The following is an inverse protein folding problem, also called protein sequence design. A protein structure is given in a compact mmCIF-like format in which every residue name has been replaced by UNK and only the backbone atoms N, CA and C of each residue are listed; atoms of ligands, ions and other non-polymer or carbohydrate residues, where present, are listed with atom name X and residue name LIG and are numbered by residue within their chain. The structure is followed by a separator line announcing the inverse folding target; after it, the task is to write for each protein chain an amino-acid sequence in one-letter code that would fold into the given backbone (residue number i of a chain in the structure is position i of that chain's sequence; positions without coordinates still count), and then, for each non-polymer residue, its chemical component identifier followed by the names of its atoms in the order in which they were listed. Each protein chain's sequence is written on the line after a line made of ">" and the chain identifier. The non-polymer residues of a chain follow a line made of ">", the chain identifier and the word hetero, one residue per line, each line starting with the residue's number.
data_IF_324592582932
#
_entry.id   IF_324592582932
#
_cell.length_a   1.000
_cell.length_b   1.000
_cell.length_c   1.000
_cell.angle_alpha   90.00
_cell.angle_beta   90.00
_cell.angle_gamma   90.00
#
_symmetry.space_group_name_H-M   'P 1'
#
loop_
_entity.id
_entity.type
_entity.pdbx_description
1 polymer ?
#
# COMPACT_ATOMS: atom_id res chain seq x y z
N UNK A 1 -8.71 0.40 -16.43
CA UNK A 1 -8.31 1.28 -15.50
C UNK A 1 -8.96 1.13 -13.99
N UNK A 2 -8.69 0.80 -12.98
CA UNK A 2 -9.69 0.39 -11.50
C UNK A 2 -9.59 1.34 -11.03
N UNK A 3 -11.14 1.88 -9.91
CA UNK A 3 -10.85 2.86 -9.16
C UNK A 3 -11.45 1.86 -8.18
N UNK A 4 -10.52 1.44 -7.52
CA UNK A 4 -11.25 1.33 -5.85
C UNK A 4 -11.47 2.55 -5.34
N UNK A 5 -12.13 2.59 -3.97
CA UNK A 5 -12.41 3.94 -3.03
C UNK A 5 -11.11 4.47 -1.99
N UNK A 6 -10.49 3.44 -1.89
CA UNK A 6 -9.02 3.67 -1.12
C UNK A 6 -7.97 3.73 -2.13
N UNK A 7 -8.28 4.45 -3.43
CA UNK A 7 -6.99 4.92 -4.24
C UNK A 7 -7.75 5.95 -4.61
N UNK A 8 -7.09 7.34 -5.23
CA UNK A 8 -7.35 8.46 -5.11
C UNK A 8 -7.83 8.66 -6.74
N UNK A 9 -9.48 9.36 -6.25
CA UNK A 9 -9.99 9.31 -8.01
C UNK A 9 -9.60 10.18 -8.75
N UNK A 10 -8.42 11.15 -8.53
CA UNK A 10 -7.44 12.21 -8.97
C UNK A 10 -6.63 11.32 -9.96
N UNK A 11 -6.43 10.50 -9.72
CA UNK A 11 -5.18 9.60 -10.51
C UNK A 11 -5.70 8.37 -11.26
N UNK A 12 -4.89 8.38 -12.29
CA UNK A 12 -5.12 6.61 -13.19
C UNK A 12 -4.57 5.58 -12.58
N UNK A 13 -4.54 4.60 -12.36
CA UNK A 13 -3.76 3.37 -11.84
C UNK A 13 -3.14 2.50 -12.66
N UNK A 14 -2.57 1.58 -12.68
CA UNK A 14 -2.25 0.65 -13.27
C UNK A 14 -2.06 -0.60 -12.23
N UNK A 15 -2.93 -1.75 -12.71
CA UNK A 15 -2.72 -2.90 -11.81
C UNK A 15 -1.20 -4.11 -12.08
N UNK A 16 -0.90 -4.29 -10.95
CA UNK A 16 0.37 -4.98 -10.96
C UNK A 16 -0.16 -6.55 -10.41
N UNK A 17 0.94 -7.09 -10.27
CA UNK A 17 0.96 -8.53 -10.15
C UNK A 17 1.99 -8.58 -8.89
N UNK A 18 2.17 -9.31 -8.15
CA UNK A 18 2.79 -8.76 -6.26
C UNK A 18 4.54 -8.91 -6.98
N UNK A 19 4.51 -9.89 -7.74
CA UNK A 19 6.39 -10.04 -8.78
C UNK A 19 6.23 -8.62 -9.36
N UNK A 20 5.55 -7.74 -10.25
CA UNK A 20 5.74 -7.06 -10.79
C UNK A 20 5.91 -5.53 -10.27
N UNK A 21 5.32 -5.70 -8.85
CA UNK A 21 5.41 -4.16 -7.98
C UNK A 21 6.34 -5.11 -6.85
N UNK A 22 6.73 -5.97 -6.93
CA UNK A 22 8.61 -6.20 -6.28
C UNK A 22 9.43 -6.25 -6.99
N UNK A 23 9.78 -6.06 -8.48
CA UNK A 23 10.68 -6.01 -9.33
C UNK A 23 10.31 -4.38 -9.64
N UNK A 24 9.35 -3.75 -9.66
CA UNK A 24 9.37 -2.24 -10.25
C UNK A 24 9.93 -1.02 -8.79
N UNK A 25 9.68 -1.88 -7.69
CA UNK A 25 9.65 -0.80 -5.99
C UNK A 25 11.32 -0.83 -6.16
N UNK A 26 12.28 0.15 -5.67
CA UNK A 26 13.17 -0.11 -5.04
C UNK A 26 13.37 1.11 -4.33
N UNK A 27 11.70 1.62 -3.47
CA UNK A 27 11.99 3.15 -2.74
C UNK A 27 12.02 2.43 -1.42
N UNK A 28 11.73 3.17 -0.63
CA UNK A 28 11.73 3.42 1.33
C UNK A 28 10.73 1.99 1.22
N UNK A 29 11.23 1.80 2.40
CA UNK A 29 10.94 0.27 3.29
C UNK A 29 10.44 -0.71 1.65
N UNK A 30 11.20 -0.79 1.01
CA UNK A 30 11.51 -2.07 -0.02
C UNK A 30 11.77 -2.96 1.25
N UNK A 31 10.79 -4.16 0.29
CA UNK A 31 10.75 -5.63 0.89
C UNK A 31 9.49 -5.72 2.42
N UNK A 32 8.86 -4.20 2.46
CA UNK A 32 7.87 -4.24 3.31
C UNK A 32 6.76 -5.43 3.06
N UNK A 33 6.31 -5.80 1.42
CA UNK A 33 5.58 -6.71 0.80
C UNK A 33 6.11 -7.98 1.05
N UNK A 34 7.84 -8.46 1.12
CA UNK A 34 8.37 -9.56 1.31
C UNK A 34 8.04 -10.05 2.46
N UNK A 35 8.08 -9.14 3.09
CA UNK A 35 7.92 -9.49 4.88
C UNK A 35 6.66 -9.53 5.08
N UNK A 36 5.67 -9.22 4.54
CA UNK A 36 4.28 -8.96 5.00
C UNK A 36 3.76 -10.17 4.53
N UNK A 37 3.94 -10.66 3.42
CA UNK A 37 3.95 -12.03 2.72
C UNK A 37 4.52 -13.43 3.42
N UNK A 38 5.62 -13.11 3.54
CA UNK A 38 6.00 -14.07 4.69
C UNK A 38 5.57 -14.22 5.92
N UNK A 39 5.30 -13.13 6.69
CA UNK A 39 4.57 -13.29 7.91
C UNK A 39 3.12 -13.89 8.19
N UNK A 40 2.23 -13.19 6.77
CA UNK A 40 0.76 -13.69 6.57
C UNK A 40 0.58 -14.20 5.12
N UNK A 41 1.20 -15.49 4.83
CA UNK A 41 0.97 -15.69 2.89
C UNK A 41 -0.49 -15.62 2.80
N UNK A 42 -1.07 -15.68 3.64
CA UNK A 42 -2.70 -15.66 2.96
C UNK A 42 -3.30 -14.45 2.85
N UNK A 43 -2.47 -13.48 2.92
CA UNK A 43 -2.99 -11.95 2.49
C UNK A 43 -3.22 -11.72 1.19
N UNK A 44 -2.15 -12.61 0.40
CA UNK A 44 -2.12 -12.21 -0.92
C UNK A 44 -2.82 -12.48 -1.94
N UNK A 45 -4.10 -13.90 -1.23
CA UNK A 45 -5.07 -14.13 -1.99
C UNK A 45 -5.93 -12.38 -2.39
N UNK A 46 -6.04 -11.60 -1.12
CA UNK A 46 -6.96 -10.39 -1.17
C UNK A 46 -5.94 -9.08 -1.23
N UNK A 47 -4.93 -8.86 -1.79
CA UNK A 47 -3.88 -8.09 -2.16
C UNK A 47 -3.98 -7.90 -3.42
N UNK A 48 -4.36 -6.93 -3.75
CA UNK A 48 -3.89 -6.09 -5.50
C UNK A 48 -3.15 -5.11 -5.44
N UNK A 49 -1.80 -5.06 -6.31
CA UNK A 49 -1.14 -4.11 -6.12
C UNK A 49 -1.31 -3.17 -7.56
N UNK A 50 -1.24 -1.90 -7.40
CA UNK A 50 -1.10 -0.75 -7.83
C UNK A 50 -0.02 0.23 -8.48
N UNK A 51 0.31 0.46 -9.51
CA UNK A 51 1.01 1.46 -10.14
C UNK A 51 0.43 2.65 -10.50
N UNK A 52 0.49 4.02 -9.42
CA UNK A 52 0.31 5.52 -10.53
C UNK A 52 0.78 6.01 -11.44
N UNK A 53 -0.15 5.85 -12.66
CA UNK A 53 1.08 6.25 -14.03
C UNK A 53 0.61 7.63 -14.82
N UNK A 54 -0.41 8.51 -13.83
CA UNK A 54 -0.78 9.68 -14.51
C UNK A 54 -1.93 10.56 -13.26
N UNK A 55 -1.47 11.68 -13.03
CA UNK A 55 -3.06 12.57 -12.46
C UNK A 55 -3.52 13.30 -13.16
N UNK A 56 -5.29 12.68 -13.02
CA UNK A 56 -6.43 13.27 -13.91
C UNK A 56 -6.31 14.80 -13.75
N UNK A 57 -6.77 15.65 -14.49
CA UNK A 57 -6.88 16.92 -14.60
C UNK A 57 -8.08 17.26 -13.77
N UNK A 58 -8.71 16.54 -12.77
CA UNK A 58 -9.82 16.82 -12.20
C UNK A 58 -9.43 17.36 -10.59
N UNK A 59 -7.90 17.24 -10.49
CA UNK A 59 -7.90 17.82 -9.13
C UNK A 59 -6.26 18.31 -9.36
N UNK A 60 -5.65 19.49 -8.76
CA UNK A 60 -4.72 19.97 -9.27
C UNK A 60 -3.31 19.01 -8.10
N UNK A 61 -2.87 18.20 -7.99
CA UNK A 61 -1.48 18.28 -7.11
C UNK A 61 -0.50 18.59 -7.55
N UNK A 62 0.10 18.95 -6.40
CA UNK A 62 0.99 19.91 -6.35
C UNK A 62 2.81 19.47 -6.63
N UNK A 63 2.76 18.01 -6.60
CA UNK A 63 3.51 17.21 -6.87
C UNK A 63 4.00 16.48 -7.94
N UNK A 64 2.56 16.49 -8.98
CA UNK A 64 2.83 15.74 -10.22
C UNK A 64 2.34 14.07 -9.26
N UNK A 65 2.36 12.92 -10.57
CA UNK A 65 1.78 11.52 -10.55
C UNK A 65 3.68 11.24 -9.86
N UNK A 66 2.85 10.36 -8.71
CA UNK A 66 3.70 9.75 -7.65
C UNK A 66 4.00 8.19 -8.58
N UNK A 67 4.71 8.34 -9.57
CA UNK A 67 4.83 6.93 -10.20
C UNK A 67 5.94 6.00 -9.74
N UNK A 68 6.56 6.64 -8.91
CA UNK A 68 7.59 5.59 -8.15
C UNK A 68 6.93 4.81 -7.26
N UNK A 69 5.68 5.29 -6.45
CA UNK A 69 5.35 4.96 -5.24
C UNK A 69 4.49 3.67 -5.84
N UNK A 70 4.45 2.56 -4.16
CA UNK A 70 3.53 1.75 -4.47
C UNK A 70 2.31 1.75 -3.72
N UNK A 71 1.11 1.27 -4.30
CA UNK A 71 -0.12 0.88 -4.15
C UNK A 71 -0.46 -0.19 -3.52
N UNK A 72 -1.06 -0.99 -2.55
CA UNK A 72 -1.36 -1.99 -2.51
C UNK A 72 -2.67 -2.24 -1.83
N UNK A 73 -4.29 -2.50 -2.22
CA UNK A 73 -4.92 -2.57 -1.47
C UNK A 73 -5.73 -4.35 -1.31
N UNK A 74 -6.21 -4.02 0.06
CA UNK A 74 -6.16 -5.27 0.88
C UNK A 74 -7.83 -5.18 0.84
N UNK A 75 -8.81 -6.30 0.30
CA UNK A 75 -9.91 -6.44 0.36
C UNK A 75 -10.70 -7.83 0.61
N UNK A 76 -11.39 -8.14 1.18
CA UNK A 76 -11.80 -9.54 1.62
C UNK A 76 -13.15 -9.65 1.72
N UNK A 77 -14.12 -8.47 1.30
CA UNK A 77 -15.56 -8.70 1.12
C UNK A 77 -15.92 -7.68 2.29
N UNK A 78 -15.16 -8.43 3.27
CA UNK A 78 -15.55 -7.60 4.65
C UNK A 78 -14.55 -6.03 5.13
N UNK A 79 -13.42 -6.45 4.93
CA UNK A 79 -12.08 -6.16 5.60
C UNK A 79 -11.88 -4.99 4.22
N UNK A 80 -11.26 -3.68 4.00
CA UNK A 80 -10.77 -3.12 3.46
C UNK A 80 -9.83 -2.03 3.76
N UNK A 81 -8.45 -2.17 3.44
CA UNK A 81 -7.61 -1.57 3.59
C UNK A 81 -6.14 -1.07 2.93
N UNK A 82 -5.71 0.57 2.76
CA UNK A 82 -4.46 0.47 1.59
C UNK A 82 -2.77 0.38 2.44
N UNK A 83 -2.17 0.06 1.44
CA UNK A 83 -0.35 0.32 1.64
C UNK A 83 -0.54 0.83 0.75
N UNK A 84 0.62 2.32 0.90
CA UNK A 84 1.21 3.22 0.16
C UNK A 84 2.60 2.86 0.40
N UNK A 85 3.70 2.63 -0.15
CA UNK A 85 4.77 2.80 -0.52
C UNK A 85 5.49 3.82 -0.72
N UNK A 86 5.40 4.97 -0.13
CA UNK A 86 6.31 6.49 -1.11
C UNK A 86 7.52 5.60 -0.92
N UNK A 87 7.96 6.24 -2.31
CA UNK A 87 9.54 6.18 -2.91
C UNK A 87 10.63 6.64 -1.68
N UNK A 88 10.29 8.00 -1.25
CA UNK A 88 11.30 8.75 -0.55
C UNK A 88 10.81 8.06 1.40
N UNK A 89 9.79 8.13 1.34
CA UNK A 89 10.06 8.61 2.96
C UNK A 89 9.47 7.70 4.10
N UNK A 90 8.01 6.98 3.59
CA UNK A 90 7.27 5.89 4.45
C UNK A 90 6.36 4.75 3.79
N UNK A 91 5.71 4.53 4.68
CA UNK A 91 5.01 3.46 4.62
C UNK A 91 3.67 3.79 5.14
N UNK A 92 2.67 4.02 4.64
CA UNK A 92 1.56 4.43 5.03
C UNK A 92 0.38 2.90 4.86
N UNK A 93 -0.17 3.45 6.08
CA UNK A 93 -1.48 2.54 6.19
C UNK A 93 -2.48 3.00 6.62
N UNK A 94 -3.77 2.48 5.77
CA UNK A 94 -4.73 3.49 5.67
C UNK A 94 -6.21 2.97 5.50
N UNK A 95 -7.24 3.12 6.34
CA UNK A 95 -8.99 2.94 5.19
C UNK A 95 -9.44 4.23 5.25
N UNK A 96 -10.63 4.03 5.51
CA UNK A 96 -11.25 5.63 5.21
C UNK A 96 -11.77 6.29 6.24
N UNK A 97 -11.23 5.54 7.49
CA UNK A 97 -11.15 6.12 8.72
C UNK A 97 -10.06 6.93 9.51
N UNK A 98 -8.72 6.01 9.14
CA UNK A 98 -7.85 6.57 9.99
C UNK A 98 -6.47 5.80 9.08
N UNK A 99 -5.31 6.82 9.18
CA UNK A 99 -4.20 6.37 8.43
C UNK A 99 -2.96 5.87 9.46
N UNK A 100 -1.87 5.70 9.33
CA UNK A 100 -0.69 5.51 9.83
C UNK A 100 0.60 5.97 8.90
N UNK A 101 1.36 6.92 9.22
CA UNK A 101 2.47 7.19 8.51
C UNK A 101 3.99 6.67 9.29
N UNK A 102 4.82 5.75 8.77
CA UNK A 102 5.55 5.23 9.16
C UNK A 102 7.00 5.36 8.54
N UNK A 103 7.34 6.37 8.66
CA UNK A 103 8.98 7.06 7.92
C UNK A 103 9.90 6.95 8.75
N UNK A 104 11.12 6.87 7.82
CA UNK A 104 12.69 7.43 8.04
C UNK A 104 13.00 7.70 9.26
N UNK A 105 11.78 8.87 10.49
CA UNK A 105 11.91 8.65 11.49
C UNK A 105 11.45 7.28 12.73
N UNK A 106 11.48 6.26 12.52
CA UNK A 106 11.45 5.49 13.10
C UNK A 106 12.45 4.39 12.89
N UNK A 107 13.48 3.77 14.24
CA UNK A 107 14.05 3.15 14.01
C UNK A 107 14.03 1.62 13.03
N UNK A 108 13.02 1.17 13.03
CA UNK A 108 12.68 0.15 12.19
C UNK A 108 11.33 -0.21 11.51
N UNK A 109 10.97 0.88 10.80
CA UNK A 109 9.51 1.28 10.28
C UNK A 109 8.77 0.29 9.67
N UNK A 110 9.55 -0.93 8.79
CA UNK A 110 8.91 -2.28 8.49
C UNK A 110 8.46 -2.70 9.43
N UNK A 111 9.37 -3.63 10.63
CA UNK A 111 8.73 -4.12 12.01
C UNK A 111 7.24 -3.08 12.71
N UNK A 112 7.43 -1.90 12.59
CA UNK A 112 6.57 -1.14 13.16
C UNK A 112 5.43 -1.27 12.56
N UNK A 113 5.29 -0.86 11.01
CA UNK A 113 3.98 -0.89 10.35
C UNK A 113 3.67 -2.22 10.26
N UNK A 114 4.06 -3.27 10.13
CA UNK A 114 3.54 -4.48 10.17
C UNK A 114 2.90 -4.66 11.60
N UNK A 115 3.55 -4.31 13.06
CA UNK A 115 3.11 -4.06 14.39
C UNK A 115 1.22 -3.26 14.35
N UNK A 116 1.44 -1.98 13.70
CA UNK A 116 0.13 -1.16 13.36
C UNK A 116 -0.80 -2.00 12.14
N UNK A 117 -0.22 -2.85 11.06
CA UNK A 117 -1.11 -3.68 10.50
C UNK A 117 -1.67 -4.83 11.20
N UNK A 118 -0.83 -5.09 12.16
CA UNK A 118 -1.77 -6.85 12.45
C UNK A 118 -2.49 -6.06 13.70
N UNK A 119 -2.25 -4.94 14.37
CA UNK A 119 -3.33 -4.60 15.29
C UNK A 119 -4.63 -3.58 14.96
N UNK A 120 -4.63 -3.13 14.10
CA UNK A 120 -5.27 -2.60 13.60
C UNK A 120 -6.52 -2.79 12.52
N UNK A 121 -6.10 -3.71 11.26
CA UNK A 121 -6.34 -3.61 10.01
C UNK A 121 -6.82 -5.30 9.25
N UNK A 122 -5.98 -5.85 10.09
CA UNK A 122 -5.71 -7.28 9.80
C UNK A 122 -6.60 -8.08 9.96
N UNK A 123 -7.83 -8.56 9.75
CA UNK A 123 -8.60 -10.20 9.95
C UNK A 123 -8.25 -10.77 10.82
N UNK A 124 -8.81 -11.28 11.88
CA UNK A 124 -8.46 -12.68 12.62
C UNK A 124 -7.98 -14.05 11.38
N UNK A 125 -9.19 -14.04 10.02
CA UNK A 125 -8.71 -14.88 9.50
C UNK A 125 -7.23 -14.94 8.51
N UNK A 126 -6.63 -14.21 8.89
CA UNK A 126 -4.90 -13.85 7.86
C UNK A 126 -4.47 -14.23 9.25
N UNK A 127 -4.55 -14.43 11.08
CA UNK A 127 -3.76 -14.33 12.03
C UNK A 127 -3.61 -16.01 12.37
N UNK A 128 -4.61 -16.38 11.96
CA UNK A 128 -4.47 -17.81 12.05
C UNK A 128 -3.70 -18.59 11.26
#
# INVERSE_FOLDING_TARGET
>A
MENHELLSHCCDYKTETYEEALARYDGFGKGFYEALVKRYPKILKHLTFYQQIRDRRVCVMPYGPQTEDSYAIYNDGTTAFGIQLNFYTEIVLYDNDKDYDIGYWYKNPIEIALAYLKRDFLPNSILK
#
